data_IF_120847540721
#
_entry.id   IF_120847540721
#
_cell.length_a   1.000
_cell.length_b   1.000
_cell.length_c   1.000
_cell.angle_alpha   90.00
_cell.angle_beta   90.00
_cell.angle_gamma   90.00
#
_symmetry.space_group_name_H-M   'P 1'
#
loop_
_entity.id
_entity.type
_entity.pdbx_description
1 polymer ?
#
# COMPACT_ATOMS: atom_id res chain seq x y z
N UNK A 1 -6.74 16.66 16.96
CA UNK A 1 -5.36 16.45 16.17
C UNK A 1 -5.11 16.31 14.66
N UNK A 2 -4.28 17.35 14.42
CA UNK A 2 -4.33 17.19 12.99
C UNK A 2 -3.10 16.00 12.67
N UNK A 3 -3.75 15.08 11.90
CA UNK A 3 -2.90 13.92 11.65
C UNK A 3 -1.68 14.20 10.32
N UNK A 4 -1.24 12.77 10.02
CA UNK A 4 -0.14 13.50 8.53
C UNK A 4 -1.01 13.76 7.39
N UNK A 5 -0.41 14.75 6.90
CA UNK A 5 -1.26 15.75 6.01
C UNK A 5 -1.89 14.72 4.75
N UNK A 6 -1.27 13.64 4.29
CA UNK A 6 -1.43 12.40 3.69
C UNK A 6 -3.42 12.16 3.39
N UNK A 7 -3.45 12.11 4.72
CA UNK A 7 -4.62 11.76 5.10
C UNK A 7 -5.97 12.43 4.72
N UNK A 8 -5.87 13.97 4.22
CA UNK A 8 -6.56 14.71 3.80
C UNK A 8 -6.42 14.99 2.45
N UNK A 9 -5.54 14.73 1.95
CA UNK A 9 -4.67 14.12 0.78
C UNK A 9 -6.26 13.11 -0.26
N UNK A 10 -6.13 12.10 0.61
CA UNK A 10 -6.72 10.69 0.60
C UNK A 10 -8.05 10.66 0.39
N UNK A 11 -8.82 11.86 1.40
CA UNK A 11 -9.77 11.75 1.59
C UNK A 11 -10.70 13.04 0.42
N UNK A 12 -9.51 13.17 0.00
CA UNK A 12 -9.82 14.58 -1.29
C UNK A 12 -9.47 13.77 -2.71
N UNK A 13 -9.25 12.75 -3.21
CA UNK A 13 -8.84 11.67 -3.98
C UNK A 13 -7.79 12.46 -4.57
N UNK A 14 -6.77 12.93 -3.50
CA UNK A 14 -5.75 13.06 -4.47
C UNK A 14 -5.07 11.98 -4.44
N UNK A 15 -4.47 11.56 -5.72
CA UNK A 15 -2.82 10.75 -5.65
C UNK A 15 -1.95 10.96 -5.16
N UNK A 16 -1.90 9.91 -4.13
CA UNK A 16 -0.39 10.19 -3.54
C UNK A 16 -0.04 8.79 -3.38
N UNK A 17 1.59 8.38 -3.64
CA UNK A 17 2.76 7.46 -3.60
C UNK A 17 3.22 7.54 -1.94
N UNK A 18 3.84 6.34 -1.64
CA UNK A 18 4.47 5.71 -0.74
C UNK A 18 6.29 6.06 -1.13
N UNK A 19 6.62 6.64 -0.27
CA UNK A 19 8.60 6.46 -0.67
C UNK A 19 9.47 6.66 0.56
N UNK A 20 10.49 5.98 0.85
CA UNK A 20 11.21 5.90 2.00
C UNK A 20 12.51 7.32 1.34
N UNK A 21 12.09 8.39 0.52
CA UNK A 21 13.03 9.74 0.21
C UNK A 21 14.55 9.00 0.29
N UNK A 22 15.18 9.45 1.36
CA UNK A 22 16.20 9.26 2.17
C UNK A 22 16.18 7.80 3.11
N UNK A 23 15.90 6.55 2.88
CA UNK A 23 15.61 5.67 3.52
C UNK A 23 17.21 5.06 4.69
N UNK A 24 18.26 5.40 3.96
CA UNK A 24 19.64 5.09 4.35
C UNK A 24 19.56 6.05 5.69
N UNK A 25 19.36 7.22 5.19
CA UNK A 25 19.84 8.50 6.41
C UNK A 25 18.66 8.30 7.41
N UNK A 26 17.20 8.10 7.01
CA UNK A 26 16.28 7.87 8.13
C UNK A 26 16.50 6.78 8.51
N UNK A 27 17.07 5.48 8.80
CA UNK A 27 17.11 3.94 8.69
C UNK A 27 16.19 3.35 8.31
N UNK A 28 15.34 3.76 7.54
CA UNK A 28 13.53 3.57 7.27
C UNK A 28 13.90 2.60 5.40
N UNK A 29 12.97 1.54 5.74
CA UNK A 29 12.88 0.66 4.40
C UNK A 29 11.28 1.03 3.74
N UNK A 30 10.74 0.54 2.60
CA UNK A 30 9.73 1.11 2.27
C UNK A 30 8.73 0.30 2.73
N UNK A 31 8.73 -0.89 3.07
CA UNK A 31 7.99 -1.76 4.18
C UNK A 31 8.22 -1.30 5.42
N UNK A 32 8.94 0.00 6.30
CA UNK A 32 8.51 0.32 7.35
C UNK A 32 7.85 1.79 7.36
N UNK A 33 7.41 2.43 5.70
CA UNK A 33 7.00 3.52 5.78
C UNK A 33 5.72 2.92 5.77
N UNK A 34 5.56 2.19 4.78
CA UNK A 34 3.94 1.33 4.56
C UNK A 34 3.54 0.96 6.56
N UNK A 35 4.48 0.67 6.85
CA UNK A 35 4.45 0.36 8.63
C UNK A 35 3.70 1.82 9.03
N UNK A 36 3.75 2.70 9.15
CA UNK A 36 3.76 3.87 9.65
C UNK A 36 2.40 4.30 9.48
N UNK A 37 2.39 3.87 7.79
CA UNK A 37 1.28 4.86 7.45
C UNK A 37 -0.20 4.13 7.54
N UNK A 38 -0.34 2.54 7.85
CA UNK A 38 -1.06 1.66 8.55
C UNK A 38 -1.45 1.41 9.59
N UNK A 39 -0.69 2.15 10.72
CA UNK A 39 -0.49 2.06 12.35
C UNK A 39 -0.76 3.54 12.52
N UNK A 40 -0.92 4.84 11.76
CA UNK A 40 -0.85 5.92 11.62
C UNK A 40 -2.40 6.19 11.69
N UNK A 41 -3.43 5.79 11.01
CA UNK A 41 -4.67 5.61 11.52
C UNK A 41 -5.33 4.65 11.42
N UNK A 42 -6.80 4.61 12.05
CA UNK A 42 -7.83 3.32 12.64
C UNK A 42 -8.69 3.05 11.32
N UNK A 43 -8.84 4.08 10.24
CA UNK A 43 -9.40 3.67 8.99
C UNK A 43 -8.69 3.46 7.94
N UNK A 44 -7.57 3.29 7.84
CA UNK A 44 -6.56 2.64 7.34
C UNK A 44 -6.97 1.10 6.48
N UNK A 45 -7.66 0.56 5.87
CA UNK A 45 -7.85 -0.27 5.61
C UNK A 45 -6.92 -0.74 4.20
N UNK A 46 -6.89 -2.58 3.95
CA UNK A 46 -6.31 -3.31 2.97
C UNK A 46 -6.22 -2.86 1.78
N UNK A 47 -7.40 -2.30 1.23
CA UNK A 47 -8.03 -1.25 0.01
C UNK A 47 -7.71 0.12 0.30
N UNK A 48 -7.15 0.93 0.94
CA UNK A 48 -6.43 1.94 0.84
C UNK A 48 -4.67 1.79 0.76
N UNK A 49 -4.13 0.76 1.20
CA UNK A 49 -2.60 0.44 0.79
C UNK A 49 -2.65 0.13 -0.66
N UNK A 50 -3.94 -1.25 -0.87
CA UNK A 50 -3.33 -1.21 -2.45
C UNK A 50 -3.94 -0.58 -3.52
N UNK A 51 -4.48 0.89 -3.06
CA UNK A 51 -4.86 2.00 -3.79
C UNK A 51 -3.51 2.90 -4.19
N UNK A 52 -2.86 3.06 -2.56
CA UNK A 52 -1.22 3.85 -3.08
C UNK A 52 -0.52 2.82 -3.89
N UNK A 53 -0.55 1.70 -3.58
CA UNK A 53 0.76 0.93 -4.95
C UNK A 53 0.22 1.26 -6.20
N UNK A 54 -1.19 0.82 -6.41
CA UNK A 54 -1.77 1.22 -7.68
C UNK A 54 -1.45 2.66 -8.46
N UNK A 55 -2.19 3.67 -7.49
CA UNK A 55 -0.84 4.85 -7.80
C UNK A 55 0.37 4.97 -7.72
N UNK A 56 1.20 4.38 -7.34
CA UNK A 56 2.86 4.42 -7.85
C UNK A 56 3.23 3.73 -9.16
N UNK A 57 2.63 3.26 -9.28
CA UNK A 57 2.59 2.12 -10.93
C UNK A 57 1.92 3.17 -11.95
N UNK A 58 0.91 3.40 -11.63
CA UNK A 58 0.06 4.47 -12.85
C UNK A 58 0.98 5.69 -12.95
N UNK A 59 1.63 6.54 -12.28
CA UNK A 59 2.54 7.66 -11.87
C UNK A 59 4.15 7.29 -12.35
N UNK A 60 4.31 6.14 -12.31
CA UNK A 60 5.67 5.74 -12.47
C UNK A 60 6.04 6.36 -14.05
N UNK A 61 7.16 6.85 -14.40
CA UNK A 61 7.53 7.09 -15.97
C UNK A 61 7.73 5.98 -16.29
N UNK A 62 6.87 5.26 -16.64
CA UNK A 62 7.00 3.98 -17.83
C UNK A 62 5.94 4.03 -18.97
N UNK A 63 6.46 3.52 -20.05
CA UNK A 63 5.38 3.51 -20.79
C UNK A 63 4.50 2.62 -20.82
N UNK A 64 3.12 2.73 -21.80
CA UNK A 64 1.80 1.79 -21.64
C UNK A 64 1.92 0.37 -21.52
N UNK A 65 3.24 0.14 -22.58
CA UNK A 65 3.28 -1.80 -22.31
C UNK A 65 4.22 -2.02 -21.44
N UNK A 66 5.10 -1.45 -20.58
CA UNK A 66 5.87 -1.42 -19.36
C UNK A 66 4.98 -1.81 -18.24
N UNK A 67 4.24 -0.62 -18.49
CA UNK A 67 3.15 -0.11 -16.96
C UNK A 67 2.24 -1.06 -17.04
N UNK A 68 1.74 -1.78 -18.31
CA UNK A 68 0.98 -2.94 -17.92
C UNK A 68 1.30 -4.47 -17.60
N UNK A 69 2.27 -5.08 -18.17
CA UNK A 69 3.32 -5.83 -17.66
C UNK A 69 3.58 -5.29 -16.02
N UNK A 70 4.26 -4.40 -15.58
CA UNK A 70 4.34 -4.38 -14.38
C UNK A 70 3.05 -4.15 -13.57
N UNK A 71 1.77 -3.96 -13.62
CA UNK A 71 0.66 -4.20 -13.11
C UNK A 71 -0.06 -5.37 -12.69
N UNK A 72 -0.09 -6.71 -14.67
CA UNK A 72 -0.26 -7.89 -14.00
C UNK A 72 0.94 -8.51 -13.17
N UNK A 73 1.74 -7.94 -13.30
CA UNK A 73 2.92 -9.29 -12.13
C UNK A 73 2.64 -8.61 -10.91
N UNK A 74 2.25 -7.56 -10.20
CA UNK A 74 2.04 -6.76 -9.15
C UNK A 74 0.99 -6.94 -8.71
N UNK A 75 -0.27 -7.82 -9.68
CA UNK A 75 -1.59 -8.25 -9.58
C UNK A 75 -1.87 -9.79 -8.72
N UNK A 76 -1.02 -10.47 -9.88
CA UNK A 76 -0.45 -11.89 -9.40
C UNK A 76 0.36 -12.01 -8.03
N UNK A 77 1.28 -11.23 -7.82
CA UNK A 77 2.01 -10.82 -6.45
C UNK A 77 1.33 -10.48 -5.40
N UNK A 78 0.22 -9.57 -5.41
CA UNK A 78 -0.66 -8.96 -4.58
C UNK A 78 -1.60 -10.26 -4.47
N UNK A 79 -2.28 -11.32 -5.38
CA UNK A 79 -3.15 -12.65 -5.05
C UNK A 79 -2.21 -13.10 -3.84
N UNK A 80 -1.10 -13.82 -4.38
CA UNK A 80 -0.72 -14.56 -3.59
C UNK A 80 0.52 -14.18 -2.23
N UNK A 81 0.12 -12.66 -1.65
CA UNK A 81 0.53 -12.21 -0.61
C UNK A 81 -1.52 -12.12 0.43
N UNK A 82 -2.15 -12.15 -0.42
CA UNK A 82 -3.56 -12.15 0.39
C UNK A 82 -3.76 -13.75 0.72
N UNK A 83 -3.39 -14.68 -0.33
CA UNK A 83 -3.42 -16.09 0.25
C UNK A 83 -2.70 -16.29 1.07
N UNK A 84 -1.52 -16.28 1.34
CA UNK A 84 -0.75 -16.25 2.43
C UNK A 84 -0.97 -15.65 3.97
N UNK A 85 -1.52 -14.29 3.76
CA UNK A 85 -2.52 -13.69 4.67
C UNK A 85 -3.83 -14.39 5.39
N UNK A 86 -4.37 -14.76 4.76
CA UNK A 86 -5.30 -15.58 4.82
C UNK A 86 -4.68 -17.05 5.87
N UNK A 87 -4.25 -17.82 4.85
CA UNK A 87 -3.30 -18.73 5.72
C UNK A 87 -2.47 -18.51 6.90
N UNK A 88 -2.38 -17.68 7.09
CA UNK A 88 -1.17 -17.41 8.42
C UNK A 88 -2.49 -17.24 9.39
N UNK A 89 -3.25 -16.51 9.00
CA UNK A 89 -4.50 -15.46 10.07
C UNK A 89 -5.84 -16.07 10.36
N UNK A 90 -6.36 -16.85 9.21
CA UNK A 90 -7.57 -17.06 9.51
C UNK A 90 -7.83 -17.80 10.61
N UNK A 91 -7.27 -18.70 11.64
CA UNK A 91 -7.63 -18.67 12.74
C UNK A 91 -7.72 -17.70 13.95
N UNK A 92 -7.08 -16.87 13.57
CA UNK A 92 -7.67 -15.27 14.56
C UNK A 92 -8.74 -14.83 14.06
N UNK A 93 -9.02 -15.02 13.14
CA UNK A 93 -10.30 -14.32 12.28
C UNK A 93 -11.76 -15.41 12.74
N UNK A 94 -11.75 -15.70 14.38
CA UNK A 94 -13.34 -16.87 14.96
C UNK A 94 -13.85 -16.89 13.44
N UNK A 95 -14.67 -18.07 13.69
CA UNK A 95 -16.02 -18.50 13.22
C UNK A 95 -17.22 -17.02 12.41
N UNK A 96 -16.87 -16.35 13.07
CA UNK A 96 -17.80 -14.91 12.75
C UNK A 96 -17.68 -14.44 10.88
N UNK A 97 -17.69 -15.44 10.00
CA UNK A 97 -18.03 -14.89 8.86
C UNK A 97 -18.58 -16.03 7.83
#
# INVERSE_FOLDING_TARGET
MNGHSIYNLLANDVHCTISSDNGTLFRSTLSHDFYQFMVGRQDTTLFGWKQLIQWSIKHACMEDKQRNKVTAVWEGLWETFLDKVIEQYSDLIGDDL
#
